data_IF_457442726781
#
_entry.id   IF_457442726781
#
_cell.length_a   1.000
_cell.length_b   1.000
_cell.length_c   1.000
_cell.angle_alpha   90.00
_cell.angle_beta   90.00
_cell.angle_gamma   90.00
#
_symmetry.space_group_name_H-M   'P 1'
#
loop_
_entity.id
_entity.type
_entity.pdbx_description
1 polymer ?
#
# COMPACT_ATOMS: atom_id res chain seq x y z
N UNK A 1 -10.72 7.20 6.02
CA UNK A 1 -9.36 6.73 6.51
C UNK A 1 -8.71 7.56 7.16
N UNK A 2 -7.88 7.17 7.84
CA UNK A 2 -7.04 7.66 9.02
C UNK A 2 -5.47 6.96 8.28
N UNK A 3 -4.72 7.91 7.36
CA UNK A 3 -3.51 7.41 6.85
C UNK A 3 -2.51 7.46 8.32
N UNK A 4 -2.55 7.87 9.10
CA UNK A 4 -1.34 7.92 10.10
C UNK A 4 -1.75 6.86 11.21
N UNK A 5 -3.08 6.38 11.27
CA UNK A 5 -3.01 4.97 11.90
C UNK A 5 -2.11 3.86 11.31
N UNK A 6 -2.26 3.87 9.43
CA UNK A 6 -1.64 2.88 8.96
C UNK A 6 -0.18 3.25 8.99
N UNK A 7 0.55 4.52 8.96
CA UNK A 7 1.55 4.98 9.40
C UNK A 7 2.09 4.49 10.62
N UNK A 8 1.59 4.39 11.44
CA UNK A 8 2.26 3.72 13.10
C UNK A 8 2.32 2.87 12.93
N UNK A 9 1.16 1.74 12.61
CA UNK A 9 1.13 0.32 12.17
C UNK A 9 2.20 -0.20 11.69
N UNK A 10 2.56 0.51 10.28
CA UNK A 10 3.73 0.25 9.09
C UNK A 10 5.13 0.34 10.19
N UNK A 11 5.61 1.65 11.16
CA UNK A 11 6.27 1.64 11.62
C UNK A 11 6.30 0.46 12.82
N UNK A 12 5.45 0.22 13.07
CA UNK A 12 5.45 -0.88 14.35
C UNK A 12 6.07 -2.05 13.50
N UNK A 13 5.43 -3.10 11.79
CA UNK A 13 5.77 -3.79 11.53
C UNK A 13 7.22 -4.05 10.98
N UNK A 14 7.88 -2.36 10.61
CA UNK A 14 8.96 -2.69 10.44
C UNK A 14 10.17 -2.68 11.95
N UNK A 15 10.51 -2.10 12.88
CA UNK A 15 10.59 -2.45 14.08
C UNK A 15 10.25 -3.81 14.76
N UNK A 16 9.48 -4.50 14.39
CA UNK A 16 9.56 -5.62 14.59
C UNK A 16 10.32 -6.72 14.26
N UNK A 17 11.02 -6.48 12.47
CA UNK A 17 12.29 -6.59 12.01
C UNK A 17 11.37 -7.33 10.99
N UNK A 18 10.35 -6.87 10.20
CA UNK A 18 9.46 -7.41 9.00
C UNK A 18 11.46 -6.82 7.78
N UNK A 19 11.47 -8.27 6.90
CA UNK A 19 12.34 -7.91 5.54
C UNK A 19 11.50 -7.25 4.72
N UNK A 20 10.06 -7.08 4.42
CA UNK A 20 9.25 -6.47 3.34
C UNK A 20 7.59 -6.43 4.11
N UNK A 21 7.19 -5.56 3.63
CA UNK A 21 5.68 -5.09 3.64
C UNK A 21 4.82 -5.34 2.44
N UNK A 22 4.04 -6.07 2.18
CA UNK A 22 2.66 -6.03 0.65
C UNK A 22 1.93 -5.48 1.23
N UNK A 23 1.57 -4.51 0.62
CA UNK A 23 0.06 -3.24 1.37
C UNK A 23 -1.05 -3.77 0.01
N UNK A 24 -2.07 -4.07 0.37
CA UNK A 24 -3.32 -3.64 -0.44
C UNK A 24 -3.78 -2.32 -0.25
N UNK A 25 -4.52 -1.73 -1.71
CA UNK A 25 -4.29 -0.54 -1.34
C UNK A 25 -5.92 0.05 -0.83
N UNK A 26 -6.41 -1.08 0.04
CA UNK A 26 -7.98 -1.09 0.70
C UNK A 26 -8.24 -1.55 1.77
N UNK A 27 -9.33 -0.83 2.50
CA UNK A 27 -9.25 -1.30 4.13
C UNK A 27 -10.11 -2.44 4.05
N UNK A 28 -10.27 -3.40 5.23
CA UNK A 28 -10.93 -4.56 5.57
C UNK A 28 -12.69 -4.39 5.12
N UNK A 29 -12.65 -3.40 4.71
CA UNK A 29 -14.49 -2.77 5.06
C UNK A 29 -14.69 -2.61 3.30
N UNK A 30 -14.33 -2.40 2.57
CA UNK A 30 -13.60 -2.05 1.27
C UNK A 30 -13.76 -3.53 0.13
N UNK A 31 -15.08 -4.10 0.48
CA UNK A 31 -14.83 -5.61 -0.27
C UNK A 31 -16.46 -5.64 -0.89
N UNK A 32 -16.31 -6.76 -1.73
CA UNK A 32 -18.08 -6.85 -2.67
C UNK A 32 -18.14 -5.19 -3.88
N UNK A 33 -18.91 -5.03 -3.70
CA UNK A 33 -19.97 -3.91 -4.13
C UNK A 33 -19.79 -2.46 -4.00
N UNK A 34 -18.69 -2.00 -3.02
CA UNK A 34 -18.42 -0.87 -2.18
C UNK A 34 -16.78 -1.13 -2.56
N UNK A 35 -16.51 -1.42 -3.38
CA UNK A 35 -15.12 -1.28 -3.94
C UNK A 35 -14.64 -0.40 -4.17
N UNK A 36 -14.39 0.76 -3.36
CA UNK A 36 -13.61 2.29 -3.75
C UNK A 36 -12.28 1.87 -4.83
N UNK A 37 -11.89 2.79 -5.20
CA UNK A 37 -10.78 2.98 -5.95
C UNK A 37 -9.77 2.63 -4.95
N UNK A 38 -8.35 1.63 -5.51
CA UNK A 38 -7.03 1.05 -4.57
C UNK A 38 -6.41 2.61 -4.23
N UNK A 39 -5.89 2.65 -3.42
CA UNK A 39 -5.48 3.86 -2.66
C UNK A 39 -4.15 3.87 -2.80
N UNK A 40 -3.62 3.92 -4.09
CA UNK A 40 -2.08 3.95 -4.42
C UNK A 40 -1.58 5.03 -3.19
N UNK A 41 -1.92 6.18 -3.05
CA UNK A 41 -1.28 7.08 -2.51
C UNK A 41 -1.39 6.93 -1.31
N UNK A 42 -1.99 5.89 -0.30
CA UNK A 42 -1.44 5.45 0.31
C UNK A 42 -0.13 4.48 0.76
N UNK A 43 -0.33 3.71 -0.13
CA UNK A 43 1.09 2.94 -0.39
C UNK A 43 2.54 4.12 -0.61
N UNK A 44 2.07 5.02 -1.78
CA UNK A 44 3.64 5.90 -1.61
C UNK A 44 3.92 5.95 -0.16
N UNK A 45 3.11 6.70 0.58
CA UNK A 45 3.09 7.27 1.68
C UNK A 45 3.87 6.41 2.68
N UNK A 46 3.42 5.03 2.62
CA UNK A 46 4.26 4.31 3.82
C UNK A 46 5.59 3.95 2.44
N UNK A 47 5.65 3.86 1.36
CA UNK A 47 7.05 3.30 0.59
C UNK A 47 8.19 4.31 1.14
N UNK A 48 7.47 5.76 1.00
CA UNK A 48 8.42 6.84 1.49
C UNK A 48 9.14 6.86 2.97
N UNK A 49 8.04 6.54 3.07
CA UNK A 49 8.41 6.39 5.33
C UNK A 49 9.48 4.94 5.49
N UNK A 50 9.26 4.18 5.29
CA UNK A 50 9.62 2.68 5.57
C UNK A 50 11.11 2.97 5.12
N UNK A 51 12.11 2.16 5.29
CA UNK A 51 13.40 1.95 4.83
C UNK A 51 13.39 0.55 4.22
N UNK A 52 12.20 -0.35 4.94
CA UNK A 52 12.46 -1.84 4.04
C UNK A 52 11.58 -1.93 2.90
N UNK A 53 11.36 -2.86 1.83
CA UNK A 53 11.00 -2.89 0.85
C UNK A 53 8.97 -3.07 1.01
N UNK A 54 9.14 -1.92 0.26
CA UNK A 54 7.40 -2.53 -0.07
C UNK A 54 6.79 -2.50 -1.79
N UNK A 55 5.93 -3.18 -1.30
CA UNK A 55 5.77 -3.96 -2.15
C UNK A 55 3.76 -4.10 -2.76
N UNK A 56 3.60 -2.88 -3.71
CA UNK A 56 2.33 -2.25 -3.93
C UNK A 56 1.29 -3.73 -4.65
N UNK A 57 0.27 -3.22 -3.53
CA UNK A 57 -1.08 -4.80 -4.00
C UNK A 57 -2.23 -4.13 -4.61
N UNK A 58 -3.20 -4.16 -5.30
CA UNK A 58 -4.43 -3.71 -5.74
C UNK A 58 -4.81 -3.32 -6.94
N UNK A 59 -5.64 -3.44 -7.66
CA UNK A 59 -5.52 -3.18 -9.12
C UNK A 59 -4.70 -2.56 -10.16
N UNK A 60 -3.99 -3.82 -9.96
CA UNK A 60 -3.05 -4.23 -11.20
C UNK A 60 -3.16 -5.09 -12.03
N UNK A 61 -3.88 -5.48 -13.44
CA UNK A 61 -5.18 -6.08 -14.08
C UNK A 61 -3.91 -6.55 -15.61
N UNK A 62 -3.39 -5.57 -15.98
CA UNK A 62 -2.78 -4.88 -17.07
C UNK A 62 -1.04 -5.25 -16.73
N UNK A 63 0.02 -5.29 -17.43
CA UNK A 63 1.13 -5.07 -17.49
C UNK A 63 1.39 -3.31 -17.68
N UNK A 64 0.54 -2.93 -18.32
CA UNK A 64 0.15 -0.87 -17.98
C UNK A 64 0.04 -0.63 -16.99
N UNK A 65 -0.85 -1.33 -16.19
CA UNK A 65 -1.29 -0.85 -15.00
C UNK A 65 0.01 -1.10 -13.78
N UNK A 66 0.79 -2.06 -14.02
CA UNK A 66 1.92 -2.61 -13.15
C UNK A 66 2.86 -1.64 -13.69
N UNK A 67 3.07 -1.00 -14.78
CA UNK A 67 3.97 0.47 -14.66
C UNK A 67 3.77 1.50 -14.19
N UNK A 68 2.62 1.66 -14.61
CA UNK A 68 1.74 2.88 -13.45
C UNK A 68 2.08 2.67 -11.95
N UNK A 69 1.62 1.80 -11.82
CA UNK A 69 1.40 1.62 -10.55
C UNK A 69 3.08 1.61 -9.35
N UNK A 70 3.77 0.76 -10.25
CA UNK A 70 5.49 0.79 -9.88
C UNK A 70 5.37 2.38 -9.79
N UNK A 71 5.67 3.45 -11.08
CA UNK A 71 5.82 4.59 -11.50
C UNK A 71 5.18 5.35 -10.20
N UNK A 72 3.87 5.35 -9.63
CA UNK A 72 2.91 6.26 -8.88
C UNK A 72 3.32 6.04 -7.34
N UNK A 73 3.48 4.75 -7.24
CA UNK A 73 3.66 4.61 -5.75
C UNK A 73 5.45 4.43 -5.29
N UNK A 74 6.21 4.93 -6.29
CA UNK A 74 7.69 4.83 -6.50
C UNK A 74 8.53 3.70 -5.72
#
# INVERSE_FOLDING_TARGET
RRLQDTLRLCDAFEAAGCACLCIHGRTKEEKAAFVGPCDWLAIRHVKQRLSIPVIANGAVETYEDALRCLEFTG
#
